data_IF_534271885304
#
_entry.id   IF_534271885304
#
_cell.length_a   1.000
_cell.length_b   1.000
_cell.length_c   1.000
_cell.angle_alpha   90.00
_cell.angle_beta   90.00
_cell.angle_gamma   90.00
#
_symmetry.space_group_name_H-M   'P 1'
#
loop_
_entity.id
_entity.type
_entity.pdbx_description
1 polymer ?
#
# COMPACT_ATOMS: atom_id res chain seq x y z
N UNK A 1 72.90 -9.47 35.69
CA UNK A 1 71.46 -9.11 35.94
C UNK A 1 71.10 -7.89 35.27
N UNK A 2 70.28 -8.03 34.46
CA UNK A 2 69.65 -6.61 33.58
C UNK A 2 68.65 -6.52 33.86
N UNK A 3 68.10 -5.56 34.68
CA UNK A 3 66.92 -5.05 34.79
C UNK A 3 66.36 -4.42 33.89
N UNK A 4 64.94 -4.83 33.52
CA UNK A 4 64.18 -4.04 31.96
C UNK A 4 64.07 -3.03 32.86
N UNK A 5 64.47 -1.69 32.38
CA UNK A 5 63.85 -0.16 32.66
C UNK A 5 61.79 -0.64 32.05
N UNK A 6 61.79 0.00 33.46
CA UNK A 6 59.77 0.33 33.91
C UNK A 6 59.57 1.17 31.98
N UNK A 7 58.37 0.98 31.11
CA UNK A 7 58.32 2.13 30.03
C UNK A 7 57.78 3.26 30.79
N UNK A 8 58.70 4.14 30.08
CA UNK A 8 58.07 5.67 30.75
C UNK A 8 57.32 5.99 30.72
N UNK A 9 56.14 6.44 31.89
CA UNK A 9 54.65 7.51 31.98
C UNK A 9 54.54 8.51 30.62
N UNK A 10 55.49 9.03 30.17
CA UNK A 10 55.10 10.02 29.31
C UNK A 10 54.67 8.91 27.75
N UNK A 11 55.34 7.37 27.80
CA UNK A 11 55.36 7.21 26.81
C UNK A 11 53.61 6.49 26.54
N UNK A 12 53.22 6.30 27.92
CA UNK A 12 52.12 5.92 27.85
C UNK A 12 50.78 6.73 27.83
N UNK A 13 51.38 8.01 28.25
CA UNK A 13 50.53 8.97 28.11
C UNK A 13 50.21 9.64 26.35
N UNK A 14 51.28 9.58 25.60
CA UNK A 14 51.42 9.93 24.30
C UNK A 14 50.56 8.36 23.81
N UNK A 15 51.00 6.89 23.93
CA UNK A 15 49.59 6.02 23.33
C UNK A 15 48.01 6.49 23.55
N UNK A 16 47.56 6.59 24.51
CA UNK A 16 46.20 6.94 25.03
C UNK A 16 45.62 8.20 24.23
N UNK A 17 46.25 9.02 24.22
CA UNK A 17 46.11 10.26 22.98
C UNK A 17 45.93 9.73 21.79
N UNK A 18 46.97 9.13 21.09
CA UNK A 18 46.83 8.69 19.68
C UNK A 18 45.50 7.18 19.91
N UNK A 19 45.10 6.77 20.62
CA UNK A 19 44.30 5.46 21.03
C UNK A 19 42.65 6.43 20.96
N UNK A 20 42.70 7.61 21.50
CA UNK A 20 41.39 8.39 21.81
C UNK A 20 41.37 8.75 20.27
N UNK A 21 42.37 9.32 19.72
CA UNK A 21 42.13 10.14 18.49
C UNK A 21 41.88 9.26 17.30
N UNK A 22 42.61 8.19 17.08
CA UNK A 22 41.91 7.08 16.09
C UNK A 22 40.50 6.25 16.35
N UNK A 23 40.27 6.69 18.19
CA UNK A 23 38.63 5.70 18.19
C UNK A 23 37.97 7.11 17.75
N UNK A 24 38.38 8.78 17.72
CA UNK A 24 37.23 9.47 17.41
C UNK A 24 37.30 10.20 16.21
N UNK A 25 38.09 9.76 15.74
CA UNK A 25 38.03 9.26 13.86
C UNK A 25 37.42 8.25 13.52
N UNK A 26 37.73 7.25 13.92
CA UNK A 26 36.43 6.21 13.43
C UNK A 26 35.22 6.50 13.82
N UNK A 27 35.18 6.66 15.14
CA UNK A 27 33.55 7.15 15.14
C UNK A 27 32.99 8.19 14.39
N UNK A 28 33.74 8.89 13.83
CA UNK A 28 33.52 10.10 12.69
C UNK A 28 33.06 9.74 11.37
N UNK A 29 34.13 8.36 11.25
CA UNK A 29 33.67 8.02 9.72
C UNK A 29 32.52 7.08 9.62
N UNK A 30 32.37 6.71 11.02
CA UNK A 30 30.96 5.81 10.80
C UNK A 30 29.67 6.38 11.13
N UNK A 31 30.09 7.80 11.81
CA UNK A 31 29.15 9.13 11.40
C UNK A 31 28.54 9.25 10.01
N UNK A 32 29.04 9.89 9.44
CA UNK A 32 29.31 9.86 8.29
C UNK A 32 28.49 9.08 7.34
N UNK A 33 28.87 7.62 7.47
CA UNK A 33 28.47 7.01 6.75
C UNK A 33 26.86 6.47 6.84
N UNK A 34 26.44 6.67 8.00
CA UNK A 34 25.33 6.49 8.49
C UNK A 34 24.36 7.31 8.02
N UNK A 35 24.85 8.70 7.90
CA UNK A 35 24.41 9.97 7.43
C UNK A 35 24.11 10.48 6.14
N UNK A 36 24.88 9.24 5.05
CA UNK A 36 25.23 9.41 3.73
C UNK A 36 24.08 8.11 3.43
N UNK A 37 24.12 6.90 4.44
CA UNK A 37 23.19 5.83 4.64
C UNK A 37 21.95 6.42 4.56
N UNK A 38 21.72 7.06 5.60
CA UNK A 38 19.95 7.96 5.77
C UNK A 38 19.55 8.68 4.76
N UNK A 39 20.71 9.43 4.20
CA UNK A 39 20.72 10.41 3.19
C UNK A 39 20.05 9.73 1.58
N UNK A 40 20.93 8.57 1.14
CA UNK A 40 20.55 7.72 0.22
C UNK A 40 19.17 6.89 0.55
N UNK A 41 18.27 6.89 1.54
CA UNK A 41 17.12 6.21 1.90
C UNK A 41 15.73 7.14 1.65
N UNK A 42 15.98 8.36 2.42
CA UNK A 42 15.26 9.74 2.39
C UNK A 42 15.30 9.97 0.46
N UNK A 43 16.55 9.77 0.05
CA UNK A 43 16.20 10.28 -1.27
C UNK A 43 15.23 8.84 -2.40
N UNK A 44 15.25 8.18 -1.85
CA UNK A 44 15.07 6.64 -2.30
C UNK A 44 12.98 6.88 -2.05
N UNK A 45 12.95 6.81 -0.89
CA UNK A 45 11.35 7.11 -0.39
C UNK A 45 11.19 8.52 -1.08
N UNK A 46 11.86 9.23 -1.17
CA UNK A 46 10.96 10.82 -1.62
C UNK A 46 10.59 10.36 -3.36
N UNK A 47 11.29 9.62 -4.26
CA UNK A 47 11.24 9.27 -5.37
C UNK A 47 9.87 8.20 -5.45
N UNK A 48 9.63 7.42 -4.55
CA UNK A 48 8.62 6.23 -4.07
C UNK A 48 7.34 6.73 -4.34
N UNK A 49 6.07 6.10 -5.20
CA UNK A 49 4.44 6.63 -5.30
C UNK A 49 3.80 5.69 -4.29
N UNK A 50 2.82 6.76 -3.47
CA UNK A 50 2.16 5.53 -2.59
C UNK A 50 1.49 3.97 -3.12
N UNK A 51 1.33 3.93 -4.42
CA UNK A 51 1.10 2.53 -5.12
C UNK A 51 2.35 1.44 -5.08
N UNK A 52 3.58 1.87 -5.32
CA UNK A 52 4.99 1.16 -5.13
C UNK A 52 4.78 0.85 -3.87
N UNK A 53 4.70 1.71 -2.75
CA UNK A 53 5.03 1.40 -1.24
C UNK A 53 4.04 0.48 -0.70
N UNK A 54 2.76 0.39 -1.25
CA UNK A 54 1.48 -0.59 -1.16
C UNK A 54 2.35 -1.96 -2.11
N UNK A 55 2.51 -2.13 -2.91
CA UNK A 55 3.08 -2.89 -4.11
C UNK A 55 4.14 -4.25 -3.25
N UNK A 56 4.89 -3.67 -2.56
CA UNK A 56 6.23 -3.94 -1.73
C UNK A 56 5.78 -4.64 -0.52
N UNK A 57 4.31 -4.55 0.01
CA UNK A 57 3.68 -5.29 0.96
C UNK A 57 2.52 -6.36 0.89
N UNK A 58 2.58 -6.72 0.02
CA UNK A 58 1.29 -7.46 -0.61
C UNK A 58 1.38 -8.62 0.80
N UNK A 59 0.15 -9.38 1.17
CA UNK A 59 -0.14 -9.88 2.29
C UNK A 59 -0.18 -9.14 3.74
N UNK A 60 0.46 -8.10 3.37
CA UNK A 60 0.67 -7.32 5.15
C UNK A 60 -0.91 -6.66 5.74
N UNK A 61 -0.98 -6.76 6.72
CA UNK A 61 -2.35 -6.38 7.22
C UNK A 61 -2.13 -4.74 7.20
N UNK A 62 -3.32 -4.22 6.74
CA UNK A 62 -3.99 -3.12 6.48
C UNK A 62 -5.01 -2.91 6.95
N UNK A 63 -5.45 -1.32 7.29
CA UNK A 63 -6.33 -0.32 7.73
C UNK A 63 -6.93 0.38 6.46
N UNK A 64 -7.32 0.62 5.75
CA UNK A 64 -7.61 1.34 4.83
C UNK A 64 -9.29 2.34 5.05
N UNK A 65 -9.14 3.43 5.24
CA UNK A 65 -9.85 4.89 5.23
C UNK A 65 -10.20 5.43 3.89
N UNK A 66 -11.49 4.90 3.69
CA UNK A 66 -11.88 5.34 2.45
C UNK A 66 -13.51 5.99 2.66
N UNK A 67 -13.42 7.44 2.20
CA UNK A 67 -14.30 8.25 2.47
C UNK A 67 -14.89 7.87 4.07
N UNK A 68 -16.40 7.59 4.31
CA UNK A 68 -16.74 7.21 5.62
C UNK A 68 -16.59 6.16 5.97
N UNK A 69 -15.81 5.05 5.12
CA UNK A 69 -15.58 4.14 5.57
C UNK A 69 -14.63 3.27 5.87
N UNK A 70 -14.50 2.91 6.96
CA UNK A 70 -12.99 1.71 7.69
C UNK A 70 -12.78 0.29 7.05
N UNK A 71 -12.02 -0.06 6.35
CA UNK A 71 -11.78 -1.42 5.93
C UNK A 71 -10.47 -2.28 6.20
N UNK A 72 -10.85 -3.42 6.99
CA UNK A 72 -9.35 -3.73 7.46
C UNK A 72 -9.06 -5.22 6.62
N UNK A 73 -7.76 -5.47 6.52
CA UNK A 73 -8.07 -7.57 5.99
C UNK A 73 -6.29 -7.28 5.04
N UNK A 74 -5.82 -7.88 4.69
CA UNK A 74 -4.35 -7.89 3.62
C UNK A 74 -4.37 -7.06 2.28
N UNK A 75 -2.95 -6.80 2.39
CA UNK A 75 -2.82 -6.00 0.86
C UNK A 75 -2.76 -6.99 -0.21
N UNK A 76 -3.82 -7.64 -0.75
CA UNK A 76 -3.57 -8.73 -2.01
C UNK A 76 -3.06 -8.12 -3.40
N UNK A 77 -3.14 -7.13 -3.77
CA UNK A 77 -2.24 -6.07 -4.78
C UNK A 77 -2.18 -4.99 -4.74
N UNK A 78 -1.26 -4.49 -5.33
CA UNK A 78 -1.47 -2.90 -5.50
C UNK A 78 -1.13 -2.44 -7.00
N UNK A 79 -1.67 -1.30 -7.73
CA UNK A 79 -1.51 -1.28 -8.89
C UNK A 79 -1.40 0.37 -9.48
N UNK A 80 -1.27 1.46 -10.23
CA UNK A 80 -0.91 2.58 -9.99
C UNK A 80 -2.15 3.25 -9.59
N UNK A 81 -3.64 2.60 -10.14
CA UNK A 81 -4.69 3.44 -9.38
C UNK A 81 -4.98 3.13 -8.48
N UNK A 82 -5.43 2.05 -8.12
CA UNK A 82 -5.60 1.53 -6.92
C UNK A 82 -5.03 0.02 -6.49
N UNK A 83 -5.82 -0.29 -4.93
CA UNK A 83 -5.58 -1.14 -4.13
C UNK A 83 -6.37 -2.32 -4.20
N UNK A 84 -6.32 -3.22 -3.89
CA UNK A 84 -6.75 -4.53 -3.94
C UNK A 84 -6.69 -4.90 -2.86
N UNK A 85 -7.55 -4.94 -1.80
CA UNK A 85 -7.83 -5.44 0.03
C UNK A 85 -8.59 -6.62 -0.16
N UNK A 86 -7.76 -7.44 1.07
CA UNK A 86 -8.66 -9.20 1.68
C UNK A 86 -8.88 -8.65 2.22
N UNK A 87 -10.31 -8.78 2.38
CA UNK A 87 -11.20 -8.93 3.80
C UNK A 87 -11.00 -10.19 4.29
N UNK A 88 -10.87 -10.18 5.99
CA UNK A 88 -11.15 -11.51 6.76
C UNK A 88 -12.36 -12.29 6.62
N UNK A 89 -13.07 -11.82 6.18
CA UNK A 89 -14.37 -12.89 5.57
C UNK A 89 -14.46 -13.36 3.94
N UNK A 90 -12.99 -13.11 3.31
CA UNK A 90 -12.85 -13.26 2.01
C UNK A 90 -13.06 -12.63 0.81
N UNK A 91 -13.77 -11.60 1.39
CA UNK A 91 -14.24 -10.77 0.35
C UNK A 91 -13.56 -9.90 -0.56
N UNK A 92 -13.32 -9.35 -1.13
CA UNK A 92 -12.03 -8.27 -2.02
C UNK A 92 -12.80 -6.49 -1.76
N UNK A 93 -12.22 -5.93 -1.80
CA UNK A 93 -11.88 -4.65 -2.22
C UNK A 93 -11.40 -3.71 -3.13
N UNK A 94 -12.06 -3.12 -4.10
CA UNK A 94 -11.11 -2.58 -4.84
C UNK A 94 -10.99 -0.47 -4.52
N UNK A 95 -10.06 -0.06 -4.00
CA UNK A 95 -9.67 1.11 -3.28
C UNK A 95 -9.40 1.94 -4.32
N UNK A 96 -9.97 2.70 -5.09
CA UNK A 96 -9.17 3.89 -6.06
C UNK A 96 -8.19 4.95 -5.24
N UNK A 97 -7.26 5.57 -5.54
CA UNK A 97 -6.88 5.99 -4.99
C UNK A 97 -7.26 7.29 -5.18
N UNK A 98 -7.58 8.39 -3.71
CA UNK A 98 -7.68 9.58 -4.06
C UNK A 98 -7.79 10.44 -3.01
N UNK A 99 -8.40 11.88 -3.00
CA UNK A 99 -7.94 12.57 -1.94
C UNK A 99 -8.62 12.31 -0.72
N UNK A 100 -9.88 11.17 -0.89
CA UNK A 100 -10.08 10.87 0.49
C UNK A 100 -9.65 9.41 0.95
N UNK A 101 -8.82 8.61 0.85
CA UNK A 101 -8.23 7.62 0.65
C UNK A 101 -6.79 7.82 1.93
N UNK A 102 -6.88 7.03 2.30
CA UNK A 102 -6.05 6.57 3.49
C UNK A 102 -5.26 5.50 4.40
N UNK A 103 -4.54 4.83 4.03
CA UNK A 103 -4.04 3.19 4.76
C UNK A 103 -2.73 3.63 6.07
N UNK A 104 -3.74 2.80 6.74
CA UNK A 104 -2.51 2.51 8.27
C UNK A 104 -2.29 1.26 7.80
N UNK A 105 -0.69 0.96 8.18
CA UNK A 105 -0.05 -0.32 8.52
C UNK A 105 0.25 0.03 9.77
N UNK A 106 1.08 -1.64 10.12
CA UNK A 106 1.89 -2.13 11.37
C UNK A 106 3.08 -1.20 11.61
N UNK A 107 3.11 -1.11 12.86
CA UNK A 107 4.28 -0.26 13.13
C UNK A 107 5.73 -1.00 12.44
N UNK A 108 5.73 -1.70 12.63
CA UNK A 108 6.99 -3.20 12.02
C UNK A 108 6.35 -3.92 10.71
N UNK A 109 6.51 -3.25 9.66
CA UNK A 109 6.04 -3.50 8.91
C UNK A 109 6.63 -5.16 8.21
N UNK A 110 6.20 -6.48 7.84
CA UNK A 110 7.05 -7.68 7.89
C UNK A 110 7.77 -6.97 5.99
N UNK A 111 9.21 -7.93 5.85
CA UNK A 111 9.96 -7.68 4.79
C UNK A 111 9.69 -7.15 3.67
N UNK A 112 10.02 -6.00 3.31
CA UNK A 112 9.80 -5.32 1.99
C UNK A 112 9.55 -6.87 0.61
N UNK A 113 8.88 -6.45 -0.05
CA UNK A 113 8.90 -7.31 -1.53
C UNK A 113 9.63 -6.42 -2.23
N UNK A 114 10.80 -6.97 -3.43
CA UNK A 114 11.07 -6.05 -5.08
C UNK A 114 10.20 -5.47 -5.55
N UNK A 115 10.29 -4.22 -6.18
CA UNK A 115 9.51 -3.39 -6.62
C UNK A 115 8.55 -3.90 -7.43
N UNK A 116 7.52 -3.43 -7.76
CA UNK A 116 6.81 -4.58 -8.91
C UNK A 116 7.48 -3.76 -10.52
N UNK A 117 7.45 -5.26 -11.07
CA UNK A 117 7.81 -4.93 -12.56
C UNK A 117 7.11 -4.14 -13.52
N UNK A 118 7.07 -3.96 -14.95
CA UNK A 118 6.42 -2.52 -15.85
C UNK A 118 5.05 -3.19 -16.35
N UNK A 119 5.22 -4.43 -15.95
CA UNK A 119 3.72 -5.25 -16.60
C UNK A 119 2.30 -4.38 -15.52
N UNK A 120 2.60 -4.35 -14.09
CA UNK A 120 1.83 -3.82 -13.42
C UNK A 120 1.23 -2.71 -13.39
N UNK A 121 2.13 -2.17 -13.63
CA UNK A 121 1.95 -0.70 -14.39
C UNK A 121 0.89 -0.31 -15.37
N UNK A 122 0.71 -1.47 -16.02
CA UNK A 122 -0.48 -1.47 -17.35
C UNK A 122 -2.03 -1.60 -16.86
N UNK A 123 -2.21 -2.04 -15.61
CA UNK A 123 -3.54 -2.31 -14.75
C UNK A 123 -4.38 -1.40 -13.99
N UNK A 124 -4.76 -0.82 -15.16
CA UNK A 124 -5.92 0.80 -14.90
C UNK A 124 -7.55 0.10 -13.94
N UNK A 125 -7.95 1.36 -13.22
CA UNK A 125 -8.86 0.71 -12.47
C UNK A 125 -10.21 0.43 -13.29
N UNK A 126 -10.14 1.03 -14.40
CA UNK A 126 -11.06 1.45 -15.46
C UNK A 126 -11.27 -0.43 -16.15
N UNK A 127 -10.09 -1.19 -15.95
CA UNK A 127 -9.94 -2.73 -16.56
C UNK A 127 -10.40 -3.53 -15.40
N UNK A 128 -10.08 -3.32 -14.64
CA UNK A 128 -10.90 -3.93 -13.39
C UNK A 128 -11.90 -4.25 -13.45
N UNK A 129 -12.90 -2.73 -13.15
CA UNK A 129 -14.09 -2.63 -13.63
C UNK A 129 -14.88 -2.93 -14.45
N UNK A 130 -13.99 -3.33 -15.53
CA UNK A 130 -14.80 -4.33 -17.33
C UNK A 130 -14.31 -5.90 -16.81
N UNK A 131 -13.86 -5.99 -16.25
CA UNK A 131 -13.49 -7.41 -15.99
C UNK A 131 -14.39 -7.84 -15.24
N UNK A 132 -14.91 -7.11 -13.71
CA UNK A 132 -16.15 -7.35 -12.75
C UNK A 132 -17.68 -7.51 -13.62
N UNK A 133 -18.03 -6.23 -14.77
CA UNK A 133 -18.82 -6.34 -15.38
C UNK A 133 -19.31 -7.67 -16.59
N UNK A 134 -17.53 -8.02 -17.37
CA UNK A 134 -17.93 -9.12 -18.22
C UNK A 134 -18.25 -10.45 -16.92
N UNK A 135 -17.66 -10.42 -16.22
CA UNK A 135 -17.80 -11.50 -15.31
C UNK A 135 -19.76 -11.41 -14.63
N UNK A 136 -19.70 -10.61 -14.74
CA UNK A 136 -21.13 -10.36 -14.23
C UNK A 136 -21.10 -10.35 -12.38
N UNK A 137 -20.21 -9.73 -12.05
CA UNK A 137 -20.17 -10.06 -10.61
C UNK A 137 -20.74 -9.59 -9.72
N UNK A 138 -21.96 -9.63 -9.13
CA UNK A 138 -22.51 -8.72 -7.48
C UNK A 138 -21.43 -8.23 -7.30
N UNK A 139 -21.63 -6.82 -7.01
CA UNK A 139 -20.70 -5.88 -6.40
C UNK A 139 -21.61 -4.68 -5.85
N UNK A 140 -20.68 -3.84 -4.52
CA UNK A 140 -21.09 -2.89 -3.99
C UNK A 140 -20.71 -1.97 -3.99
N UNK A 141 -21.10 -0.78 -4.36
CA UNK A 141 -20.13 0.39 -4.59
C UNK A 141 -20.34 1.49 -3.70
N UNK A 142 -19.52 1.77 -2.71
CA UNK A 142 -19.32 2.49 -1.67
C UNK A 142 -19.50 3.85 -2.55
N UNK A 143 -19.54 5.20 -2.18
CA UNK A 143 -19.35 6.67 -2.29
C UNK A 143 -18.73 7.12 -1.37
N UNK A 144 -18.14 8.23 -1.49
CA UNK A 144 -17.33 8.89 -0.51
C UNK A 144 -18.33 9.82 0.17
N UNK A 145 -19.52 10.20 -0.33
CA UNK A 145 -20.35 10.80 0.74
C UNK A 145 -21.50 10.10 1.42
N UNK A 146 -21.20 8.03 1.46
CA UNK A 146 -21.06 7.77 2.10
C UNK A 146 -22.68 6.81 2.09
N UNK A 147 -22.85 7.18 1.05
CA UNK A 147 -23.54 6.47 0.33
C UNK A 147 -23.66 5.31 -0.49
N UNK A 148 -24.58 4.33 -1.06
CA UNK A 148 -23.95 2.97 -1.99
C UNK A 148 -25.04 2.60 -2.96
N UNK A 149 -24.41 1.56 -3.89
CA UNK A 149 -25.50 1.20 -4.62
C UNK A 149 -25.02 -0.21 -4.99
N UNK A 150 -26.15 -1.53 -4.65
CA UNK A 150 -25.44 -2.94 -4.33
C UNK A 150 -26.04 -3.27 -6.16
N UNK A 151 -25.81 -3.95 -6.77
CA UNK A 151 -25.83 -4.21 -8.04
C UNK A 151 -24.57 -4.78 -9.27
N UNK A 152 -25.17 -4.72 -9.99
CA UNK A 152 -24.14 -5.26 -11.12
C UNK A 152 -23.81 -4.32 -12.05
N UNK A 153 -22.14 -4.34 -12.70
CA UNK A 153 -21.98 -2.91 -13.23
C UNK A 153 -22.36 -4.12 -14.94
N UNK A 154 -22.85 -3.03 -15.19
CA UNK A 154 -23.40 -2.96 -16.90
C UNK A 154 -22.30 -2.54 -17.99
N UNK A 155 -22.19 -1.44 -17.75
CA UNK A 155 -20.80 -0.42 -18.43
C UNK A 155 -19.60 0.12 -17.85
N UNK A 156 -18.66 0.27 -18.59
CA UNK A 156 -17.70 1.05 -17.66
C UNK A 156 -17.23 1.99 -18.87
N UNK A 157 -17.52 3.44 -18.90
CA UNK A 157 -16.94 4.71 -19.39
C UNK A 157 -15.44 4.46 -19.24
N UNK A 158 -15.06 6.07 -19.50
CA UNK A 158 -13.31 6.73 -19.40
C UNK A 158 -13.56 7.05 -18.06
N UNK A 159 -14.33 7.93 -17.36
CA UNK A 159 -14.27 8.41 -16.16
C UNK A 159 -15.09 7.89 -14.91
N UNK A 160 -16.53 7.14 -15.51
CA UNK A 160 -17.61 6.46 -14.65
C UNK A 160 -18.16 5.15 -15.25
N UNK A 161 -18.71 4.72 -14.02
CA UNK A 161 -19.49 3.10 -14.45
C UNK A 161 -21.23 3.23 -14.44
N UNK A 162 -21.74 2.27 -14.63
CA UNK A 162 -23.19 2.54 -14.84
C UNK A 162 -23.61 0.88 -14.27
N UNK A 163 -24.29 0.78 -13.11
CA UNK A 163 -24.25 -0.08 -12.23
C UNK A 163 -26.12 -0.16 -12.35
N UNK A 164 -26.46 -1.97 -12.72
CA UNK A 164 -27.49 -1.98 -12.80
C UNK A 164 -28.15 -2.51 -11.15
N UNK A 165 -29.16 -1.19 -10.66
CA UNK A 165 -29.12 -1.42 -9.26
C UNK A 165 -29.96 -3.12 -8.85
N UNK A 166 -29.57 -3.71 -7.73
CA UNK A 166 -31.07 -5.51 -7.54
C UNK A 166 -30.34 -5.23 -6.06
N UNK A 167 -31.23 -6.41 -5.63
CA UNK A 167 -31.29 -6.60 -4.10
C UNK A 167 -29.80 -7.16 -3.94
N UNK A 168 -28.90 -7.15 -2.70
CA UNK A 168 -27.82 -8.41 -2.89
C UNK A 168 -28.37 -9.74 -2.71
N UNK A 169 -27.67 -10.37 -3.64
CA UNK A 169 -28.18 -11.78 -3.39
C UNK A 169 -28.63 -12.38 -4.54
N UNK A 170 -29.23 -11.44 -5.03
CA UNK A 170 -30.51 -11.39 -6.02
C UNK A 170 -30.02 -11.71 -7.63
N UNK A 171 -29.77 -12.99 -8.37
CA UNK A 171 -29.54 -13.05 -9.94
C UNK A 171 -29.87 -12.00 -10.28
N UNK A 172 -29.02 -11.30 -11.12
CA UNK A 172 -29.28 -10.09 -12.22
C UNK A 172 -29.88 -10.83 -13.72
N UNK A 173 -31.74 -10.25 -13.29
CA UNK A 173 -32.81 -10.75 -13.74
C UNK A 173 -33.12 -9.03 -14.23
N UNK A 174 -33.76 -8.93 -15.85
CA UNK A 174 -34.60 -7.55 -16.22
C UNK A 174 -35.38 -7.68 -15.33
N UNK A 175 -36.40 -8.30 -14.57
CA UNK A 175 -37.44 -7.79 -13.65
C UNK A 175 -36.79 -7.62 -12.31
N UNK A 176 -35.78 -7.73 -12.00
CA UNK A 176 -35.08 -7.54 -10.44
C UNK A 176 -34.51 -6.01 -10.50
N UNK A 177 -33.74 -5.37 -11.71
CA UNK A 177 -33.43 -3.99 -12.17
C UNK A 177 -34.16 -2.84 -11.62
N UNK A 178 -34.11 -2.36 -10.34
CA UNK A 178 -34.49 -1.51 -9.87
C UNK A 178 -34.40 0.22 -10.75
N UNK A 179 -33.21 -0.06 -10.69
CA UNK A 179 -32.71 1.65 -11.15
C UNK A 179 -31.22 1.18 -12.20
N UNK A 180 -31.22 2.68 -13.00
CA UNK A 180 -29.68 2.18 -13.04
C UNK A 180 -28.73 3.70 -13.06
N UNK A 181 -28.01 3.49 -11.66
CA UNK A 181 -26.94 4.69 -11.77
C UNK A 181 -25.63 4.87 -12.83
N UNK A 182 -25.44 5.76 -12.93
CA UNK A 182 -24.02 5.92 -13.23
C UNK A 182 -23.50 6.76 -12.50
N UNK A 183 -22.11 6.49 -11.87
CA UNK A 183 -21.68 6.72 -11.22
C UNK A 183 -20.26 7.49 -11.54
N UNK A 184 -19.42 8.32 -11.25
CA UNK A 184 -18.59 9.21 -11.67
C UNK A 184 -17.34 7.81 -10.40
N UNK A 185 -15.81 8.02 -11.27
CA UNK A 185 -15.09 7.58 -10.50
C UNK A 185 -14.31 8.05 -9.41
N UNK A 186 -14.55 9.79 -9.43
CA UNK A 186 -14.31 10.48 -8.30
C UNK A 186 -15.44 10.35 -6.95
N UNK A 187 -16.20 9.71 -7.53
CA UNK A 187 -17.05 9.51 -6.25
C UNK A 187 -16.99 8.49 -5.90
N UNK A 188 -16.39 7.36 -6.90
CA UNK A 188 -15.87 5.99 -5.87
C UNK A 188 -15.32 5.48 -4.75
N UNK A 189 -15.77 5.28 -3.60
CA UNK A 189 -14.67 4.77 -2.75
C UNK A 189 -14.31 3.23 -2.94
N UNK A 190 -14.75 2.36 -1.91
CA UNK A 190 -14.75 1.00 -2.02
C UNK A 190 -15.38 0.30 -3.03
N UNK A 191 -15.07 -0.67 -4.12
CA UNK A 191 -16.38 -1.46 -5.09
C UNK A 191 -15.66 -2.52 -4.09
N UNK A 192 -16.58 -3.26 -3.58
CA UNK A 192 -16.60 -4.57 -2.62
C UNK A 192 -17.43 -5.71 -3.70
N UNK A 193 -16.56 -7.12 -3.47
CA UNK A 193 -17.03 -8.09 -4.43
C UNK A 193 -16.97 -8.96 -2.67
N UNK A 194 -18.73 -9.65 -2.85
CA UNK A 194 -18.79 -10.86 -2.03
C UNK A 194 -17.78 -11.81 -1.42
N UNK A 195 -16.95 -12.35 -0.28
CA UNK A 195 -16.43 -14.01 -0.68
C UNK A 195 -17.16 -14.27 -1.51
N UNK A 196 -15.91 -15.59 -2.46
CA UNK A 196 -16.47 -16.35 -3.37
C UNK A 196 -17.69 -17.69 -2.44
N UNK A 197 -18.84 -18.20 -3.09
CA UNK A 197 -19.40 -19.25 -2.39
C UNK A 197 -18.53 -20.48 -2.11
N UNK A 198 -18.69 -20.83 -0.69
CA UNK A 198 -17.90 -21.97 -0.30
C UNK A 198 -18.60 -23.20 -1.41
#
# INVERSE_FOLDING_TARGET
MYEPEEPDEATSGMRRVFDDLEAAFEAGLRREAEQETMAAVRAELGSTVLWEQLARRVDSEVVAFAGPRTLRGSVAASYPEFLVLRADDGGEHLIRYGPAVSFALPAEPPALRPTPGPAVRRHQFALALRELARRREPVKVALVDGTGVDGTIEAVGSDYLEVAEHDPGEPRRRAAVRARRFVGFAAVAPVSLPPAPR
#
